data_IF_612671892718
#
_entry.id   IF_612671892718
#
_cell.length_a   1.000
_cell.length_b   1.000
_cell.length_c   1.000
_cell.angle_alpha   90.00
_cell.angle_beta   90.00
_cell.angle_gamma   90.00
#
_symmetry.space_group_name_H-M   'P 1'
#
loop_
_entity.id
_entity.type
_entity.pdbx_description
1 polymer ?
#
# COMPACT_ATOMS: atom_id res chain seq x y z
N UNK A 1 5.22 1.42 -16.31
CA UNK A 1 6.71 1.51 -16.05
C UNK A 1 7.80 2.47 -16.49
N UNK A 2 8.42 1.54 -17.35
CA UNK A 2 9.75 2.30 -18.23
C UNK A 2 9.88 3.60 -18.60
N UNK A 3 8.42 4.00 -19.19
CA UNK A 3 7.62 5.77 -20.02
C UNK A 3 8.03 6.22 -18.73
N UNK A 4 7.25 6.05 -17.44
CA UNK A 4 7.51 6.91 -16.52
C UNK A 4 9.08 7.36 -15.72
N UNK A 5 9.74 6.35 -15.57
CA UNK A 5 11.14 6.31 -15.61
C UNK A 5 11.87 7.28 -16.67
N UNK A 6 11.77 7.14 -17.78
CA UNK A 6 11.92 7.38 -19.15
C UNK A 6 12.03 9.10 -19.35
N UNK A 7 11.08 9.60 -18.43
CA UNK A 7 10.30 10.67 -18.45
C UNK A 7 10.69 11.76 -17.00
N UNK A 8 11.82 10.71 -16.51
CA UNK A 8 12.52 11.39 -15.40
C UNK A 8 11.55 11.40 -14.15
N UNK A 9 10.54 10.99 -14.11
CA UNK A 9 10.34 10.72 -12.73
C UNK A 9 10.52 9.80 -11.73
N UNK A 10 10.90 10.21 -10.97
CA UNK A 10 11.55 9.35 -9.79
C UNK A 10 10.69 8.31 -8.44
N UNK A 11 10.28 7.07 -9.40
CA UNK A 11 9.28 5.83 -8.79
C UNK A 11 10.27 5.33 -7.62
N UNK A 12 11.28 5.06 -7.27
CA UNK A 12 11.68 5.39 -6.07
C UNK A 12 12.15 6.07 -4.98
N UNK A 13 12.82 5.94 -4.02
CA UNK A 13 12.92 6.49 -2.86
C UNK A 13 14.76 6.50 -2.77
N UNK A 14 15.62 7.37 -3.06
CA UNK A 14 17.04 7.49 -2.87
C UNK A 14 17.55 6.56 -1.28
N UNK A 15 16.90 6.49 -0.77
CA UNK A 15 17.36 6.32 0.70
C UNK A 15 16.21 5.22 1.33
N UNK A 16 15.00 4.65 0.98
CA UNK A 16 14.54 3.89 1.53
C UNK A 16 14.25 2.75 0.39
N UNK A 17 14.10 1.71 0.57
CA UNK A 17 13.38 0.32 -0.45
C UNK A 17 12.33 0.45 -1.23
N UNK A 18 11.39 1.18 -0.83
CA UNK A 18 10.13 1.23 -1.41
C UNK A 18 10.40 1.99 -2.49
N UNK A 19 9.03 1.80 -3.78
CA UNK A 19 8.90 2.79 -4.58
C UNK A 19 7.78 4.05 -3.62
N UNK A 20 8.42 4.98 -4.62
CA UNK A 20 7.72 6.58 -4.08
C UNK A 20 6.01 6.93 -4.58
N UNK A 21 5.11 7.68 -4.22
CA UNK A 21 3.60 7.34 -4.17
C UNK A 21 3.69 7.19 -5.36
N UNK A 22 4.46 7.87 -6.85
CA UNK A 22 4.47 7.86 -7.98
C UNK A 22 4.37 6.84 -8.66
N UNK A 23 5.37 5.98 -7.87
CA UNK A 23 6.19 4.71 -8.50
C UNK A 23 4.68 3.67 -7.87
N UNK A 24 4.68 3.95 -7.12
CA UNK A 24 3.29 2.81 -6.48
C UNK A 24 1.56 2.87 -7.51
N UNK A 25 1.50 4.43 -8.18
CA UNK A 25 0.14 4.53 -8.80
C UNK A 25 0.82 4.00 -10.11
N UNK A 26 1.72 4.21 -10.48
CA UNK A 26 2.88 3.83 -11.81
C UNK A 26 2.37 1.99 -11.97
N UNK A 27 2.58 1.71 -10.33
CA UNK A 27 2.28 0.11 -10.53
C UNK A 27 1.00 -0.66 -10.84
N UNK A 28 -0.14 0.64 -10.04
CA UNK A 28 -1.45 0.55 -9.94
C UNK A 28 -1.81 0.71 -11.61
N UNK A 29 -1.59 1.55 -11.90
CA UNK A 29 -1.80 1.69 -13.17
C UNK A 29 -1.98 -0.07 -13.74
N UNK A 30 -0.92 0.17 -13.87
CA UNK A 30 -0.34 -1.50 -15.04
C UNK A 30 -1.35 -2.66 -14.07
N UNK A 31 -1.60 -2.56 -13.06
CA UNK A 31 -2.26 -3.78 -12.24
C UNK A 31 -4.02 -3.49 -12.81
N UNK A 32 -4.23 -2.21 -12.70
CA UNK A 32 -5.37 -1.84 -13.50
C UNK A 32 -5.42 -2.28 -14.55
N UNK A 33 -4.59 -2.27 -15.77
CA UNK A 33 -4.84 -2.83 -17.07
C UNK A 33 -4.60 -4.37 -16.97
N UNK A 34 -3.91 -4.94 -16.30
CA UNK A 34 -4.25 -6.39 -16.19
C UNK A 34 -5.81 -6.87 -15.43
N UNK A 35 -6.21 -6.39 -14.62
CA UNK A 35 -7.26 -6.31 -14.07
C UNK A 35 -9.09 -6.47 -15.55
N UNK A 36 -8.38 -5.38 -16.46
CA UNK A 36 -9.32 -4.70 -17.32
C UNK A 36 -10.16 -3.67 -16.57
N UNK A 37 -9.71 -2.82 -15.41
CA UNK A 37 -10.19 -1.72 -14.62
C UNK A 37 -9.55 -0.83 -15.05
N UNK A 38 -10.22 0.30 -15.01
CA UNK A 38 -10.28 1.97 -15.31
C UNK A 38 -9.33 2.77 -13.93
N UNK A 39 -7.96 2.98 -13.72
CA UNK A 39 -7.68 3.36 -12.84
C UNK A 39 -7.95 4.57 -12.62
N UNK A 40 -7.88 5.05 -11.10
CA UNK A 40 -8.48 6.24 -10.82
C UNK A 40 -7.36 7.74 -11.30
N UNK A 41 -8.14 9.07 -11.93
CA UNK A 41 -7.10 9.95 -12.46
C UNK A 41 -6.63 10.87 -11.42
N UNK A 42 -5.24 10.66 -11.47
CA UNK A 42 -4.85 11.03 -10.27
C UNK A 42 -4.51 13.11 -10.50
N UNK A 43 -4.89 13.62 -11.79
CA UNK A 43 -5.35 15.10 -11.73
C UNK A 43 -6.59 15.69 -10.57
N UNK A 44 -6.99 14.22 -10.10
CA UNK A 44 -8.23 14.59 -9.35
C UNK A 44 -7.84 14.02 -7.78
N UNK A 45 -6.86 14.44 -7.57
CA UNK A 45 -6.23 13.77 -6.38
C UNK A 45 -5.46 14.69 -5.69
N UNK A 46 -5.89 15.05 -4.51
CA UNK A 46 -4.91 16.20 -3.54
C UNK A 46 -3.65 15.30 -3.00
N UNK A 47 -2.78 16.20 -4.14
CA UNK A 47 -1.12 16.03 -3.45
C UNK A 47 -0.74 16.61 -2.57
N UNK A 48 -0.66 16.02 -1.33
CA UNK A 48 0.53 16.93 -0.02
C UNK A 48 1.66 15.92 -0.07
N UNK A 49 2.96 17.21 -0.03
CA UNK A 49 4.16 16.74 -0.03
C UNK A 49 4.80 17.04 1.26
N UNK A 50 5.72 15.96 1.66
CA UNK A 50 5.99 16.17 3.40
C UNK A 50 7.48 15.64 3.22
N UNK A 51 8.62 17.07 3.62
CA UNK A 51 9.57 16.67 3.57
C UNK A 51 10.68 15.95 4.44
N UNK A 52 11.75 15.64 4.26
CA UNK A 52 12.87 15.06 5.14
C UNK A 52 12.40 13.71 5.36
N UNK A 53 12.60 12.89 4.04
CA UNK A 53 12.29 11.36 4.84
C UNK A 53 13.79 11.34 4.28
N UNK A 54 13.99 10.25 5.71
CA UNK A 54 15.27 9.24 5.32
C UNK A 54 14.29 7.89 5.50
N UNK A 55 14.97 7.33 4.59
CA UNK A 55 14.40 5.34 4.63
C UNK A 55 14.80 4.91 5.70
N UNK A 56 14.31 3.57 5.72
CA UNK A 56 15.16 2.11 6.44
C UNK A 56 16.53 2.31 5.85
N UNK A 57 17.06 2.32 4.56
CA UNK A 57 18.31 2.12 3.93
C UNK A 57 19.20 3.31 4.44
N UNK A 58 18.62 4.44 4.64
CA UNK A 58 19.90 5.58 5.58
C UNK A 58 20.42 4.88 6.26
N UNK A 59 19.92 4.90 7.34
CA UNK A 59 21.36 3.95 8.26
C UNK A 59 21.55 2.91 8.39
N UNK A 60 21.04 2.17 7.13
CA UNK A 60 22.74 0.82 6.86
C UNK A 60 23.27 0.53 5.51
N UNK A 61 23.18 1.78 4.76
CA UNK A 61 23.57 2.00 3.94
C UNK A 61 25.08 2.75 3.78
N UNK A 62 25.41 3.59 4.73
CA UNK A 62 26.37 4.77 4.99
C UNK A 62 25.73 5.65 3.66
N UNK A 63 25.09 6.14 3.25
CA UNK A 63 24.01 7.43 2.17
C UNK A 63 24.15 8.40 3.18
N UNK A 64 25.49 8.79 3.90
CA UNK A 64 24.79 10.04 4.75
C UNK A 64 25.07 11.37 4.41
N UNK A 65 25.49 11.58 2.78
CA UNK A 65 25.78 12.68 2.57
C UNK A 65 24.55 12.59 1.15
N UNK A 66 23.46 11.62 0.89
CA UNK A 66 22.29 11.70 0.02
C UNK A 66 21.18 13.03 0.66
N UNK A 67 20.84 13.55 0.04
CA UNK A 67 19.87 14.51 0.54
C UNK A 67 18.39 14.00 0.42
N UNK A 68 17.61 14.17 1.80
CA UNK A 68 16.20 13.16 1.88
C UNK A 68 15.18 13.43 0.93
N UNK A 69 14.32 12.41 0.85
CA UNK A 69 12.99 12.61 0.12
C UNK A 69 12.01 12.79 0.62
N UNK A 70 11.09 13.66 -0.53
CA UNK A 70 9.57 13.81 0.39
C UNK A 70 9.23 12.59 -0.12
N UNK A 71 7.91 12.41 1.22
CA UNK A 71 6.87 11.39 0.94
C UNK A 71 5.40 12.49 0.69
N UNK A 72 4.79 12.18 -0.35
CA UNK A 72 4.26 12.37 -0.97
C UNK A 72 2.29 11.23 -0.97
N UNK A 73 1.56 12.22 -0.12
CA UNK A 73 -0.26 11.48 -0.12
C UNK A 73 -0.96 11.80 -1.15
N UNK A 74 -0.87 10.94 -1.49
CA UNK A 74 -2.53 11.33 -2.76
C UNK A 74 -4.00 11.41 -2.29
N UNK A 75 -4.36 11.61 -1.73
CA UNK A 75 -5.80 11.65 -1.54
C UNK A 75 -6.95 12.41 -1.97
N UNK A 76 -8.17 11.23 -2.36
CA UNK A 76 -9.40 11.87 -3.49
C UNK A 76 -10.03 12.51 -1.91
N UNK A 77 -10.28 13.66 -2.54
CA UNK A 77 -10.76 14.68 -1.85
C UNK A 77 -12.70 14.18 -1.04
N UNK A 78 -12.84 13.61 -1.92
CA UNK A 78 -13.80 13.14 -1.40
C UNK A 78 -13.96 11.58 -0.36
N UNK A 79 -12.88 11.69 -0.23
CA UNK A 79 -12.79 10.65 1.00
C UNK A 79 -12.99 11.30 2.04
N UNK A 80 -13.52 10.73 3.44
CA UNK A 80 -13.60 10.95 4.88
C UNK A 80 -13.56 9.42 5.76
N UNK A 81 -14.20 10.42 6.75
CA UNK A 81 -14.39 8.79 7.59
C UNK A 81 -16.37 8.82 7.75
N UNK A 82 -16.95 9.14 6.50
CA UNK A 82 -17.77 8.84 6.36
C UNK A 82 -18.28 7.53 5.57
N UNK A 83 -17.02 7.79 4.63
CA UNK A 83 -16.92 6.52 3.13
C UNK A 83 -15.64 5.69 3.47
N UNK A 84 -14.88 6.36 4.38
CA UNK A 84 -13.64 4.97 4.78
C UNK A 84 -13.21 4.84 5.94
N UNK A 85 -12.92 3.25 6.03
CA UNK A 85 -12.61 2.72 7.65
C UNK A 85 -11.85 1.39 7.15
N UNK A 86 -10.78 1.90 7.95
CA UNK A 86 -9.25 0.68 7.61
C UNK A 86 -9.56 -0.01 9.28
N UNK A 87 -9.57 -1.20 8.90
CA UNK A 87 -10.00 -2.25 10.63
C UNK A 87 -8.23 -3.10 10.44
N UNK A 88 -7.34 -2.86 11.09
CA UNK A 88 -5.98 -3.43 11.51
C UNK A 88 -6.64 -5.18 12.60
N UNK A 89 -6.25 -6.02 12.28
CA UNK A 89 -6.94 -7.30 12.96
C UNK A 89 -5.16 -7.53 13.25
N UNK A 90 -5.00 -7.71 14.93
CA UNK A 90 -3.50 -8.23 15.15
C UNK A 90 -4.01 -9.72 16.44
N UNK A 91 -3.77 -10.38 15.91
CA UNK A 91 -4.84 -11.79 16.42
C UNK A 91 -6.09 -11.43 17.30
N UNK A 92 -6.00 -11.05 18.84
CA UNK A 92 -7.18 -10.59 19.70
C UNK A 92 -7.41 -9.13 19.19
N UNK A 93 -6.58 -8.17 19.11
CA UNK A 93 -6.54 -6.69 18.97
C UNK A 93 -7.01 -6.49 17.36
N UNK A 94 -8.10 -5.55 17.95
CA UNK A 94 -8.98 -4.87 16.64
C UNK A 94 -8.49 -2.99 16.48
N UNK A 95 -8.24 -2.60 15.77
CA UNK A 95 -8.17 -1.08 15.56
C UNK A 95 -8.44 -0.33 14.57
N UNK A 96 -9.41 0.30 14.35
CA UNK A 96 -10.08 1.12 13.38
C UNK A 96 -9.63 2.30 13.56
N UNK A 97 -9.70 3.21 11.83
CA UNK A 97 -9.39 4.24 11.65
C UNK A 97 -10.68 4.98 10.45
N UNK A 98 -10.73 6.01 10.33
CA UNK A 98 -11.51 6.28 9.87
C UNK A 98 -10.79 6.96 8.16
N UNK A 99 -9.16 6.56 8.17
CA UNK A 99 -8.36 7.62 6.76
C UNK A 99 -7.50 6.37 6.43
N UNK A 100 -7.15 5.85 5.45
CA UNK A 100 -6.05 5.53 5.03
C UNK A 100 -4.63 5.74 5.36
N UNK A 101 -4.57 7.42 5.64
CA UNK A 101 -3.66 7.82 6.05
C UNK A 101 -3.02 8.08 7.40
N UNK A 102 -2.41 7.13 8.17
CA UNK A 102 -2.14 7.57 9.40
C UNK A 102 -1.04 8.59 10.01
N UNK A 103 -1.37 10.21 9.86
CA UNK A 103 -0.34 11.07 9.70
C UNK A 103 0.27 11.17 10.91
N UNK A 104 0.08 10.69 11.96
CA UNK A 104 0.94 11.54 12.85
C UNK A 104 2.33 10.73 12.52
N UNK A 105 2.85 9.16 11.85
CA UNK A 105 3.54 8.83 11.16
C UNK A 105 4.52 9.71 10.87
N UNK A 106 3.99 10.83 10.09
CA UNK A 106 4.80 12.16 9.30
C UNK A 106 6.05 12.58 10.46
N UNK A 107 5.42 12.59 11.67
CA UNK A 107 6.62 13.31 12.90
C UNK A 107 7.53 12.26 13.08
N UNK A 108 7.50 11.08 12.82
CA UNK A 108 8.38 10.23 12.56
C UNK A 108 9.73 10.16 11.94
N UNK A 109 11.02 9.53 12.39
CA UNK A 109 12.23 9.50 11.55
C UNK A 109 11.89 8.57 10.52
N UNK A 110 10.91 7.35 10.52
CA UNK A 110 10.35 6.43 9.27
C UNK A 110 8.88 6.84 9.00
N UNK A 111 8.78 7.76 7.69
CA UNK A 111 7.51 8.09 7.58
C UNK A 111 6.63 7.27 6.94
N UNK A 112 7.20 6.22 6.47
CA UNK A 112 6.53 5.14 5.74
C UNK A 112 5.03 4.33 6.07
N UNK A 113 4.86 3.75 7.35
CA UNK A 113 4.01 3.90 7.89
C UNK A 113 2.99 4.62 8.01
N UNK A 114 3.08 5.72 7.29
CA UNK A 114 1.61 7.21 7.18
C UNK A 114 0.65 6.12 6.08
N UNK A 115 1.12 5.29 5.57
CA UNK A 115 0.06 4.30 4.77
C UNK A 115 -0.11 3.46 5.33
N UNK A 116 -1.37 3.04 5.47
CA UNK A 116 -1.91 2.11 6.44
C UNK A 116 -1.49 1.64 7.61
N UNK A 117 -1.59 2.39 8.49
CA UNK A 117 -0.06 2.35 9.43
C UNK A 117 0.97 1.44 9.83
N UNK A 118 1.07 0.89 8.44
CA UNK A 118 2.52 -0.12 8.03
C UNK A 118 2.04 -1.63 8.42
N UNK A 119 3.18 -2.33 8.69
CA UNK A 119 2.90 -3.55 8.69
C UNK A 119 1.89 -4.43 9.55
N UNK A 120 0.54 -5.45 9.32
CA UNK A 120 0.10 -5.89 9.33
C UNK A 120 -0.67 -7.26 9.23
N UNK A 121 -1.01 -7.76 10.36
CA UNK A 121 -1.01 -9.56 9.84
C UNK A 121 -2.44 -9.82 8.82
N UNK A 122 -3.39 -8.60 9.35
CA UNK A 122 -4.46 -8.21 8.47
C UNK A 122 -5.06 -7.58 8.26
N UNK A 123 -5.26 -6.33 7.11
CA UNK A 123 -5.64 -5.05 6.99
C UNK A 123 -6.81 -5.10 6.14
N UNK A 124 -7.71 -4.74 6.49
CA UNK A 124 -9.37 -4.85 5.72
C UNK A 124 -9.44 -3.28 5.80
N UNK A 125 -9.80 -2.29 4.22
CA UNK A 125 -9.77 -1.04 3.73
C UNK A 125 -10.93 -1.45 3.00
N UNK A 126 -12.81 -0.56 3.70
CA UNK A 126 -13.79 -0.32 3.09
C UNK A 126 -13.97 0.85 2.37
N UNK A 127 -14.51 1.16 1.69
CA UNK A 127 -14.89 2.66 0.84
C UNK A 127 -16.31 2.54 0.17
N UNK A 128 -17.05 2.86 0.74
CA UNK A 128 -18.19 2.81 0.46
C UNK A 128 -18.94 3.19 -1.01
N UNK A 129 -17.70 4.63 -1.51
CA UNK A 129 -17.83 5.67 -2.99
C UNK A 129 -17.29 4.10 -3.55
N UNK A 130 -16.72 3.14 -3.62
CA UNK A 130 -15.93 2.52 -4.72
C UNK A 130 -17.02 1.62 -4.77
N UNK A 131 -17.26 1.21 -6.29
CA UNK A 131 -18.02 0.23 -7.07
C UNK A 131 -17.57 -1.22 -7.66
N UNK A 132 -16.29 -1.37 -7.55
CA UNK A 132 -16.31 -3.13 -7.46
C UNK A 132 -16.67 -4.06 -5.43
N UNK A 133 -16.42 -5.05 -5.98
CA UNK A 133 -17.02 -5.57 -4.51
C UNK A 133 -15.35 -5.48 -4.26
N UNK A 134 -14.74 -7.20 -3.44
CA UNK A 134 -13.67 -7.19 -2.94
C UNK A 134 -12.29 -7.78 -3.75
N UNK A 135 -11.20 -7.12 -3.37
CA UNK A 135 -10.08 -7.98 -3.60
C UNK A 135 -9.26 -8.02 -2.57
N UNK A 136 -8.79 -9.17 -2.72
CA UNK A 136 -7.60 -9.39 -1.86
C UNK A 136 -6.44 -9.47 -1.88
N UNK A 137 -5.16 -9.29 -1.61
CA UNK A 137 -3.90 -8.77 -1.61
C UNK A 137 -2.70 -9.69 -0.66
N UNK A 138 -2.51 -10.56 -1.02
CA UNK A 138 -1.14 -11.72 -0.67
C UNK A 138 0.03 -10.05 -0.99
N UNK A 139 0.46 -9.86 0.45
CA UNK A 139 1.31 -8.75 0.26
C UNK A 139 2.58 -8.73 0.71
N UNK A 140 3.45 -7.95 0.88
CA UNK A 140 4.62 -7.46 1.34
C UNK A 140 4.50 -5.85 1.71
N UNK A 141 5.25 -4.85 2.01
CA UNK A 141 5.38 -3.53 2.12
C UNK A 141 5.44 -2.87 1.01
N UNK A 142 5.54 -3.06 0.14
CA UNK A 142 5.36 -2.42 -1.12
C UNK A 142 3.80 -1.85 -1.58
N UNK A 143 2.92 -3.29 -0.98
CA UNK A 143 1.54 -2.52 -1.06
C UNK A 143 0.57 -1.73 -0.69
N UNK A 144 1.71 -1.06 0.52
CA UNK A 144 0.97 0.07 1.66
C UNK A 144 0.62 1.24 0.53
N UNK A 145 1.49 2.15 -0.12
CA UNK A 145 1.21 3.10 -0.80
C UNK A 145 0.42 2.97 -1.93
N UNK A 146 -0.08 1.37 -2.67
CA UNK A 146 -0.62 1.13 -3.48
C UNK A 146 -2.00 1.00 -3.27
N UNK A 147 -2.35 0.16 -1.56
CA UNK A 147 -3.49 0.11 -1.80
C UNK A 147 -4.94 1.32 -1.54
N UNK A 148 -4.43 2.78 -0.79
CA UNK A 148 -5.50 3.76 -1.26
C UNK A 148 -5.82 3.60 -2.35
N UNK A 149 -4.95 3.66 -3.68
CA UNK A 149 -5.73 3.83 -5.19
C UNK A 149 -6.60 2.31 -5.33
N UNK A 150 -6.47 1.40 -5.05
CA UNK A 150 -7.15 0.41 -5.45
C UNK A 150 -8.79 0.45 -4.50
N UNK A 151 -8.95 1.06 -2.99
CA UNK A 151 -9.49 1.54 -2.60
C UNK A 151 -10.31 2.47 -3.07
N UNK A 152 -9.77 3.07 -4.33
CA UNK A 152 -10.91 4.07 -5.28
C UNK A 152 -11.39 3.14 -5.95
N UNK A 153 -11.41 1.87 -6.37
CA UNK A 153 -11.89 0.88 -7.42
C UNK A 153 -12.72 0.01 -6.88
N UNK A 154 -12.08 -0.29 -5.62
CA UNK A 154 -12.76 -1.93 -4.82
C UNK A 154 -13.32 -0.94 -3.36
N UNK A 155 -14.47 -1.67 -3.16
CA UNK A 155 -15.69 -1.49 -1.68
C UNK A 155 -14.82 -2.08 -0.88
N UNK A 156 -13.88 -3.06 -1.12
CA UNK A 156 -13.35 -3.81 0.12
C UNK A 156 -11.88 -4.45 -0.22
N UNK A 157 -10.90 -3.59 0.39
CA UNK A 157 -9.49 -4.04 -0.29
C UNK A 157 -8.87 -4.83 1.46
N UNK A 158 -9.26 -6.04 0.96
CA UNK A 158 -8.54 -6.91 1.94
C UNK A 158 -6.73 -7.10 1.73
N UNK A 159 -6.00 -6.74 2.63
CA UNK A 159 -4.13 -7.00 2.68
C UNK A 159 -3.67 -8.05 3.99
N UNK A 160 -3.17 -9.58 3.11
CA UNK A 160 -2.86 -10.10 4.07
C UNK A 160 -1.02 -9.95 4.07
N UNK A 161 -0.68 -10.26 5.27
CA UNK A 161 0.50 -10.36 4.91
C UNK A 161 1.01 -11.85 5.99
N UNK A 162 2.31 -12.74 4.96
CA UNK A 162 2.38 -13.91 5.53
C UNK A 162 3.51 -13.74 6.28
N UNK A 163 4.20 -13.03 6.62
CA UNK A 163 5.03 -12.60 7.39
C UNK A 163 4.50 -12.78 9.01
N UNK A 164 3.35 -12.37 8.85
CA UNK A 164 2.62 -12.23 10.50
C UNK A 164 1.21 -13.13 10.31
N UNK A 165 0.28 -13.11 9.15
CA UNK A 165 -0.66 -14.30 9.26
C UNK A 165 0.05 -15.50 9.38
N UNK A 166 -0.69 -16.10 9.90
CA UNK A 166 -0.37 -17.69 10.11
C UNK A 166 -1.65 -18.63 10.25
N UNK A 167 -2.71 -18.17 9.77
CA UNK A 167 -3.62 -18.47 9.70
C UNK A 167 -4.16 -18.62 8.15
N UNK A 168 -5.33 -20.06 7.88
CA UNK A 168 -5.47 -20.35 6.34
C UNK A 168 -5.84 -19.39 5.64
N UNK A 169 -5.34 -18.97 4.43
CA UNK A 169 -5.43 -17.37 3.22
C UNK A 169 -6.81 -18.15 2.08
N UNK A 170 -6.76 -19.58 2.52
CA UNK A 170 -8.17 -20.23 1.48
C UNK A 170 -9.22 -19.88 2.75
N UNK A 171 -9.35 -19.73 3.83
CA UNK A 171 -10.48 -19.26 4.81
C UNK A 171 -10.93 -17.51 4.38
N UNK A 172 -9.81 -16.94 4.35
CA UNK A 172 -9.48 -15.22 3.40
C UNK A 172 -10.81 -15.80 2.53
N UNK A 173 -10.33 -16.30 1.32
CA UNK A 173 -10.78 -16.27 -0.05
C UNK A 173 -12.00 -16.14 0.37
N UNK A 174 -12.68 -18.11 1.04
CA UNK A 174 -13.82 -18.01 1.06
C UNK A 174 -14.65 -17.21 1.89
N UNK A 175 -14.40 -16.37 2.81
CA UNK A 175 -15.15 -15.43 3.53
C UNK A 175 -15.18 -14.62 3.11
N UNK A 176 -14.20 -13.46 2.03
CA UNK A 176 -14.36 -12.76 1.71
C UNK A 176 -15.00 -12.83 0.37
N UNK A 177 -15.03 -13.86 -0.31
CA UNK A 177 -15.59 -13.55 -1.78
C UNK A 177 -15.15 -12.86 -2.91
N UNK A 178 -13.34 -12.66 -2.52
CA UNK A 178 -13.38 -11.49 -3.44
C UNK A 178 -13.01 -11.91 -4.79
N UNK A 179 -13.43 -10.44 -5.94
CA UNK A 179 -13.38 -11.02 -7.51
C UNK A 179 -12.08 -11.26 -7.78
N UNK A 180 -11.30 -10.51 -6.78
CA UNK A 180 -9.41 -11.43 -7.71
C UNK A 180 -8.82 -11.47 -6.43
N UNK A 181 -7.70 -12.31 -6.45
CA UNK A 181 -6.80 -12.53 -5.99
C UNK A 181 -5.50 -12.25 -6.05
N UNK A 182 -4.77 -11.33 -5.88
CA UNK A 182 -3.17 -10.64 -6.00
C UNK A 182 -1.84 -10.88 -5.59
N UNK A 183 -1.19 -11.32 -6.15
CA UNK A 183 0.54 -11.33 -4.70
C UNK A 183 1.05 -10.51 -5.02
N UNK A 184 1.20 -9.40 -4.54
CA UNK A 184 1.85 -8.31 -4.52
C UNK A 184 3.12 -8.10 -3.82
N UNK A 185 4.57 -8.68 -4.34
CA UNK A 185 5.79 -8.36 -3.82
C UNK A 185 7.00 -7.98 -4.52
N UNK A 186 7.57 -7.02 -4.17
CA UNK A 186 8.75 -7.15 -4.54
C UNK A 186 9.64 -7.63 -4.82
N UNK A 187 10.34 -7.87 -5.67
CA UNK A 187 10.95 -9.54 -6.07
C UNK A 187 12.02 -9.89 -5.48
N UNK A 188 12.58 -8.92 -4.45
CA UNK A 188 13.91 -9.59 -3.85
C UNK A 188 13.12 -10.33 -2.57
N UNK A 189 11.95 -9.62 -2.21
CA UNK A 189 11.14 -9.65 -0.75
C UNK A 189 10.86 -11.67 -1.01
N UNK A 190 9.32 -11.93 -2.50
CA UNK A 190 9.29 -13.05 -3.40
C UNK A 190 10.15 -13.95 -3.15
N UNK A 191 11.67 -13.60 -3.75
CA UNK A 191 12.84 -14.72 -3.99
C UNK A 191 13.57 -15.20 -3.11
N UNK A 192 13.04 -14.25 -1.79
CA UNK A 192 13.58 -14.72 -0.44
C UNK A 192 12.57 -15.22 1.10
N UNK A 193 11.73 -14.83 0.29
CA UNK A 193 10.23 -15.34 1.22
C UNK A 193 10.26 -17.16 1.93
N UNK A 194 10.47 -16.55 3.18
CA UNK A 194 10.27 -18.31 3.60
C UNK A 194 8.64 -18.74 4.03
N UNK A 195 7.61 -17.33 4.52
CA UNK A 195 6.60 -17.36 4.56
C UNK A 195 5.40 -17.68 3.44
N UNK A 196 6.09 -18.07 2.32
CA UNK A 196 5.00 -18.29 0.40
C UNK A 196 4.72 -19.49 1.19
N UNK A 197 4.91 -20.66 1.87
CA UNK A 197 4.47 -21.72 2.63
C UNK A 197 3.49 -21.95 3.30
N UNK A 198 2.80 -20.87 3.53
CA UNK A 198 1.56 -20.44 4.75
C UNK A 198 0.70 -19.90 3.43
N UNK A 199 0.83 -20.34 2.19
CA UNK A 199 -0.28 -19.94 1.25
C UNK A 199 -0.73 -21.65 1.22
N UNK A 200 -1.85 -21.81 1.75
CA UNK A 200 -2.71 -23.14 1.36
C UNK A 200 -3.58 -23.07 1.20
#
# INVERSE_FOLDING_TARGET
FKSEYKNGSQLYYKTDHHWTTKGAYTGYQELCKALGITPIDDSTLKKDSYPDFYGTTYSSSGFWLTPPDNIEIWNNPKNSDRNISVKITEGANIKTSGSMYFTDHLKEDDKYPVFIDGNHALTEITNTNAKNGTILLIKDSFSHSLAPFLAENYSKVVLVDLRYYKESVSDLVTTYNPEQVVVLYGIDNLATDTDIVWLK
#
